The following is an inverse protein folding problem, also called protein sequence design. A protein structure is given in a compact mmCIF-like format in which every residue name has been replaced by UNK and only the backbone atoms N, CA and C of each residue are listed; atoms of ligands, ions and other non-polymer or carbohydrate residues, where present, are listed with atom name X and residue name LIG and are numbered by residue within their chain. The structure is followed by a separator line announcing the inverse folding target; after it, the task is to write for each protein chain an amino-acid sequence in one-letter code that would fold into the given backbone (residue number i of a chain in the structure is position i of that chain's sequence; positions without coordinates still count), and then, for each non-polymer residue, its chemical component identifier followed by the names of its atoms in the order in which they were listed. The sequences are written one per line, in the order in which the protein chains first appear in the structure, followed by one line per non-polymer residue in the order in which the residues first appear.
data_IF_659477316136
#
_entry.id   IF_659477316136
#
_cell.length_a   1.000
_cell.length_b   1.000
_cell.length_c   1.000
_cell.angle_alpha   90.00
_cell.angle_beta   90.00
_cell.angle_gamma   90.00
#
_symmetry.space_group_name_H-M   'P 1'
#
loop_
_entity.id
_entity.type
_entity.pdbx_description
1 polymer ?
#
# COMPACT_ATOMS: atom_id res chain seq x y z
N UNK A 1 13.66 6.13 -1.89
CA UNK A 1 13.02 6.71 -0.62
C UNK A 1 12.00 5.61 0.03
N UNK A 2 11.67 5.55 1.44
CA UNK A 2 10.93 4.34 2.15
C UNK A 2 9.81 5.60 2.29
N UNK A 3 8.65 4.87 2.70
CA UNK A 3 7.46 5.10 3.71
C UNK A 3 6.94 4.62 4.52
N UNK A 4 6.51 4.70 5.99
CA UNK A 4 5.87 4.12 7.47
C UNK A 4 4.51 4.01 7.14
N UNK A 5 3.96 2.68 6.64
CA UNK A 5 2.26 2.77 6.91
C UNK A 5 1.62 2.34 8.07
N UNK A 6 1.24 2.76 9.21
CA UNK A 6 0.86 2.16 10.43
C UNK A 6 -1.01 2.19 10.64
N UNK A 7 -1.16 0.87 10.69
CA UNK A 7 -2.46 0.20 11.02
C UNK A 7 -3.31 0.78 12.62
N UNK A 8 -3.97 0.55 12.54
CA UNK A 8 -5.13 0.86 13.92
C UNK A 8 -4.93 0.28 14.71
N UNK A 9 -4.32 -1.09 14.76
CA UNK A 9 -3.72 -2.41 15.58
C UNK A 9 -2.62 -1.93 16.09
N UNK A 10 -1.31 -0.95 15.28
CA UNK A 10 0.07 -0.82 15.51
C UNK A 10 1.02 -1.34 15.10
N UNK A 11 0.47 -2.45 13.83
CA UNK A 11 1.71 -2.38 12.78
C UNK A 11 1.75 -1.20 12.14
N UNK A 12 3.29 -1.28 11.96
CA UNK A 12 3.82 -0.66 10.59
C UNK A 12 4.39 -1.84 9.77
N UNK A 13 4.59 -0.97 8.44
CA UNK A 13 4.58 -1.01 7.32
C UNK A 13 5.89 -0.24 6.57
N UNK A 14 7.32 -1.22 5.98
CA UNK A 14 7.98 -0.02 5.16
C UNK A 14 7.62 -0.48 3.82
N UNK A 15 7.05 0.45 3.19
CA UNK A 15 7.14 0.43 1.66
C UNK A 15 8.27 1.47 0.87
N UNK A 16 8.75 0.85 -0.57
CA UNK A 16 8.91 2.19 -1.24
C UNK A 16 8.06 2.93 -1.58
N UNK A 17 9.07 3.88 -1.38
CA UNK A 17 8.03 5.65 -2.05
C UNK A 17 7.22 5.15 -3.25
N UNK A 18 7.99 4.97 -4.29
CA UNK A 18 7.47 4.63 -5.38
C UNK A 18 6.45 3.88 -6.01
N UNK A 19 6.27 2.97 -4.73
CA UNK A 19 5.39 1.98 -4.92
C UNK A 19 3.98 2.03 -3.93
N UNK A 20 4.46 2.92 -2.85
CA UNK A 20 3.28 3.50 -2.59
C UNK A 20 2.22 4.75 -3.34
N UNK A 21 2.84 5.15 -4.22
CA UNK A 21 2.89 6.34 -4.93
C UNK A 21 2.32 5.54 -6.32
N UNK A 22 1.71 4.26 -6.72
CA UNK A 22 0.69 3.84 -6.56
C UNK A 22 -0.91 3.64 -6.63
N UNK A 23 -0.93 4.10 -5.30
CA UNK A 23 -1.86 4.28 -5.17
C UNK A 23 -2.17 5.89 -4.69
N UNK A 24 -3.66 6.29 -5.37
CA UNK A 24 -4.33 7.69 -5.35
C UNK A 24 -4.00 8.60 -4.34
N UNK A 25 -4.73 7.59 -3.35
CA UNK A 25 -4.79 8.43 -1.74
C UNK A 25 -3.66 8.50 -1.16
N UNK A 26 -2.80 7.31 -1.23
CA UNK A 26 -1.62 7.53 -0.37
C UNK A 26 -0.49 8.66 -1.26
N UNK A 27 -0.63 8.48 -2.57
CA UNK A 27 0.13 9.83 -3.30
C UNK A 27 -0.46 11.07 -2.82
N UNK A 28 -1.25 11.15 -2.68
CA UNK A 28 -2.29 12.96 -1.81
C UNK A 28 -1.92 13.00 -0.30
N UNK A 29 -1.68 11.89 0.46
CA UNK A 29 -1.61 11.91 1.74
C UNK A 29 0.21 12.11 2.03
N UNK A 30 0.98 11.92 1.18
CA UNK A 30 2.24 11.95 1.04
C UNK A 30 3.11 12.88 0.26
N UNK A 31 2.26 13.64 -0.57
CA UNK A 31 2.57 14.58 -1.59
C UNK A 31 3.64 15.92 -0.44
N UNK A 32 4.97 15.99 -0.85
CA UNK A 32 5.62 16.76 -0.15
C UNK A 32 5.23 18.48 -0.44
N UNK A 33 4.04 18.72 -1.24
CA UNK A 33 3.98 20.03 -1.95
C UNK A 33 2.45 20.43 -0.46
N UNK A 34 2.12 19.14 0.06
CA UNK A 34 1.00 19.10 1.35
C UNK A 34 1.55 19.70 1.97
N UNK A 35 0.90 20.34 3.00
CA UNK A 35 1.12 21.07 4.46
C UNK A 35 0.77 19.83 5.41
N UNK A 36 1.14 18.74 5.10
CA UNK A 36 0.24 17.40 5.99
C UNK A 36 1.58 16.80 6.44
N UNK A 37 1.28 16.80 8.02
CA UNK A 37 2.29 16.22 8.70
C UNK A 37 2.67 14.76 8.47
N UNK A 38 2.06 13.80 7.45
CA UNK A 38 2.20 12.53 6.77
C UNK A 38 3.55 12.70 5.52
N UNK A 39 3.62 13.68 4.73
CA UNK A 39 4.74 14.28 3.87
C UNK A 39 5.97 14.66 4.40
N UNK A 40 5.79 15.42 5.89
CA UNK A 40 6.61 15.67 6.05
C UNK A 40 7.17 14.58 6.92
N UNK A 41 6.60 13.78 7.73
CA UNK A 41 6.88 12.42 8.62
C UNK A 41 7.66 11.25 7.92
N UNK A 42 6.78 11.25 6.15
CA UNK A 42 7.10 9.91 5.66
C UNK A 42 6.18 8.75 6.36
N UNK A 43 5.59 9.11 6.84
CA UNK A 43 4.68 8.18 7.65
C UNK A 43 3.22 8.51 7.46
N UNK A 44 2.06 7.34 6.98
CA UNK A 44 1.10 7.74 6.93
C UNK A 44 0.36 6.56 7.77
N UNK A 45 -0.97 7.36 8.82
CA UNK A 45 -1.83 6.28 9.30
C UNK A 45 -3.11 5.78 8.08
N UNK A 46 -2.99 4.53 8.19
CA UNK A 46 -4.17 3.83 7.77
C UNK A 46 -5.31 3.37 8.79
N UNK A 47 -6.61 3.27 8.71
CA UNK A 47 -7.74 3.28 9.41
C UNK A 47 -8.12 2.24 8.94
N UNK A 48 -7.17 0.82 8.67
CA UNK A 48 -7.60 -0.36 8.52
C UNK A 48 -6.57 -1.21 9.61
N UNK A 49 -7.08 -2.65 9.71
CA UNK A 49 -6.24 -3.75 10.62
C UNK A 49 -4.89 -4.11 9.56
N UNK A 50 -4.04 -4.34 10.76
CA UNK A 50 -2.28 -4.32 10.24
C UNK A 50 -2.79 -5.84 8.94
N UNK A 51 -3.63 -6.92 9.21
CA UNK A 51 -3.53 -7.55 8.05
C UNK A 51 -4.57 -7.27 6.85
N UNK A 52 -5.43 -6.18 6.53
CA UNK A 52 -5.32 -5.48 5.44
C UNK A 52 -4.73 -4.45 4.64
N UNK A 53 -4.01 -3.92 5.61
CA UNK A 53 -2.52 -2.71 5.27
C UNK A 53 -1.51 -4.22 4.90
N UNK A 54 -0.99 -5.23 5.26
CA UNK A 54 -0.53 -6.13 4.48
C UNK A 54 -0.95 -5.98 3.38
N UNK A 55 -1.76 -6.71 3.42
CA UNK A 55 -2.76 -7.01 1.73
C UNK A 55 -2.61 -6.08 0.73
N UNK A 56 -2.95 -4.49 1.33
CA UNK A 56 -2.71 -3.31 0.34
C UNK A 56 -0.83 -3.28 -0.07
N UNK A 57 -0.59 -3.66 0.93
CA UNK A 57 1.19 -3.36 0.49
C UNK A 57 1.42 -4.19 -0.27
N UNK A 58 1.41 -5.88 -0.25
CA UNK A 58 1.66 -7.17 -0.90
C UNK A 58 0.85 -6.15 -2.76
N UNK A 59 -0.31 -5.81 -2.55
CA UNK A 59 -1.21 -5.33 -3.65
C UNK A 59 -0.44 -3.88 -4.89
N UNK A 60 0.17 -3.03 -3.95
CA UNK A 60 0.88 -2.17 -4.38
C UNK A 60 2.19 -2.71 -4.99
N UNK A 61 2.66 -3.63 -4.29
CA UNK A 61 3.87 -3.85 -4.92
C UNK A 61 3.56 -5.42 -6.04
N UNK A 62 3.04 -5.33 -5.97
CA UNK A 62 2.35 -6.78 -7.07
C UNK A 62 2.19 -5.75 -8.36
N UNK A 63 1.28 -4.45 -8.24
CA UNK A 63 0.75 -3.93 -9.17
C UNK A 63 2.49 -3.06 -9.55
N UNK A 64 3.24 -2.81 -8.55
CA UNK A 64 4.33 -2.04 -9.45
C UNK A 64 5.39 -3.17 -10.04
N UNK A 65 5.25 -4.15 -9.68
CA UNK A 65 6.12 -5.28 -10.60
C UNK A 65 5.09 -5.31 -11.91
N UNK A 66 4.27 -5.76 -11.85
CA UNK A 66 3.90 -6.38 -13.46
C UNK A 66 3.01 -5.04 -14.15
N UNK A 67 3.62 -4.07 -13.90
CA UNK A 67 3.10 -2.72 -14.37
C UNK A 67 2.78 -2.70 -15.83
N UNK A 68 4.27 -3.30 -16.92
CA UNK A 68 4.69 -3.27 -17.75
C UNK A 68 4.79 -4.91 -18.33
N UNK A 69 4.38 -5.76 -17.68
CA UNK A 69 4.42 -7.20 -17.72
C UNK A 69 3.24 -7.68 -18.81
N UNK A 70 3.66 -8.46 -20.09
CA UNK A 70 2.81 -9.34 -20.68
C UNK A 70 2.03 -9.26 -20.15
N UNK A 71 0.38 -9.21 -20.30
CA UNK A 71 -0.92 -10.28 -19.59
C UNK A 71 -0.88 -11.81 -19.42
N UNK A 72 0.05 -12.60 -20.02
CA UNK A 72 -0.12 -13.82 -19.24
C UNK A 72 0.94 -14.28 -18.95
N UNK A 73 1.84 -13.56 -18.05
CA UNK A 73 3.05 -13.41 -17.19
C UNK A 73 2.41 -12.86 -15.94
N UNK A 74 1.54 -12.46 -15.56
CA UNK A 74 0.36 -11.35 -14.50
C UNK A 74 -0.18 -12.66 -13.54
N UNK A 75 0.44 -13.16 -12.67
CA UNK A 75 -0.04 -13.98 -12.17
C UNK A 75 -1.68 -13.69 -11.32
N UNK A 76 -2.43 -14.43 -11.11
CA UNK A 76 -4.07 -13.98 -10.34
C UNK A 76 -3.77 -13.71 -9.01
N UNK A 77 -4.06 -12.44 -8.28
CA UNK A 77 -3.43 -11.89 -7.43
C UNK A 77 -4.67 -12.46 -6.35
N UNK A 78 -5.64 -13.14 -6.73
CA UNK A 78 -6.83 -13.47 -5.70
C UNK A 78 -6.54 -14.42 -5.16
N UNK A 79 -5.83 -15.14 -5.52
CA UNK A 79 -5.01 -16.80 -5.50
C UNK A 79 -4.49 -15.82 -3.78
N UNK A 80 -4.25 -15.09 -3.56
CA UNK A 80 -3.33 -14.64 -2.47
C UNK A 80 -4.28 -14.01 -1.42
N UNK A 81 -5.20 -13.94 -1.93
CA UNK A 81 -6.15 -13.13 -0.72
C UNK A 81 -7.24 -14.05 0.18
N UNK A 82 -6.92 -13.96 1.36
CA UNK A 82 -7.65 -14.88 2.74
C UNK A 82 -9.18 -14.65 2.71
N UNK A 83 -9.59 -15.63 2.50
CA UNK A 83 -11.22 -15.74 2.38
C UNK A 83 -11.70 -14.74 3.47
N UNK A 84 -11.33 -14.65 4.68
CA UNK A 84 -11.57 -14.11 5.79
C UNK A 84 -11.39 -12.27 5.62
N UNK A 85 -10.74 -11.99 4.66
CA UNK A 85 -10.26 -10.39 5.07
C UNK A 85 -11.18 -9.45 3.64
N UNK A 86 -11.71 -10.84 2.71
CA UNK A 86 -11.91 -10.36 1.26
C UNK A 86 -13.05 -9.15 1.34
N UNK A 87 -13.70 -9.37 2.49
CA UNK A 87 -15.00 -8.08 2.09
C UNK A 87 -14.59 -6.46 3.12
N UNK A 88 -13.46 -7.20 3.66
CA UNK A 88 -12.57 -5.81 3.57
C UNK A 88 -11.50 -4.91 3.36
N UNK A 89 -11.14 -5.56 1.60
CA UNK A 89 -10.76 -4.71 1.09
C UNK A 89 -11.25 -4.48 0.10
#
# INVERSE_FOLDING_TARGET
DWVKLVSTDGFSFLVQRKVAMGSGTLRNMLNAESSFAEAVSNTCAINERGIVVEKLCEYLAYKSLYENAPQKEIPDFTERLMPEIVLEL
#
